data_IF_504131009191
#
_entry.id   IF_504131009191
#
_cell.length_a   1.000
_cell.length_b   1.000
_cell.length_c   1.000
_cell.angle_alpha   90.00
_cell.angle_beta   90.00
_cell.angle_gamma   90.00
#
_symmetry.space_group_name_H-M   'P 1'
#
loop_
_entity.id
_entity.type
_entity.pdbx_description
1 polymer ?
#
# COMPACT_ATOMS: atom_id res chain seq x y z
N UNK A 1 31.56 5.73 24.03
CA UNK A 1 30.61 5.08 23.39
C UNK A 1 29.38 6.39 23.16
N UNK A 2 29.69 6.85 21.85
CA UNK A 2 28.31 7.99 21.59
C UNK A 2 27.40 7.09 21.14
N UNK A 3 26.55 7.08 21.90
CA UNK A 3 24.90 6.65 21.07
C UNK A 3 24.84 7.35 19.63
N UNK A 4 25.02 7.25 18.59
CA UNK A 4 24.31 7.45 17.48
C UNK A 4 23.13 8.13 17.27
N UNK A 5 23.45 9.24 16.52
CA UNK A 5 22.43 10.09 16.09
C UNK A 5 21.49 9.23 15.41
N UNK A 6 20.18 9.09 15.35
CA UNK A 6 19.30 8.28 14.91
C UNK A 6 18.37 9.12 13.82
N UNK A 7 19.54 9.00 12.86
CA UNK A 7 19.02 10.01 11.35
C UNK A 7 17.48 9.55 11.20
N UNK A 8 16.90 10.90 11.12
CA UNK A 8 15.42 10.74 10.27
C UNK A 8 16.07 9.79 9.00
N UNK A 9 15.03 9.04 8.61
CA UNK A 9 15.39 8.01 7.44
C UNK A 9 14.86 8.54 6.03
N UNK A 10 15.66 9.73 5.77
CA UNK A 10 15.52 10.19 4.53
C UNK A 10 14.94 9.69 3.28
N UNK A 11 13.80 10.05 2.90
CA UNK A 11 12.84 10.07 1.41
C UNK A 11 11.15 9.11 1.35
N UNK A 12 11.57 8.56 2.59
CA UNK A 12 9.89 7.70 2.05
C UNK A 12 8.65 8.39 2.76
N UNK A 13 7.97 9.05 2.62
CA UNK A 13 6.29 9.26 2.59
C UNK A 13 5.80 7.68 2.99
N UNK A 14 4.97 7.74 4.56
CA UNK A 14 4.19 6.69 4.53
C UNK A 14 2.77 7.17 4.60
N UNK A 15 1.97 7.48 3.62
CA UNK A 15 0.58 7.53 3.84
C UNK A 15 -0.52 6.47 4.39
N UNK A 16 -1.04 7.00 5.22
CA UNK A 16 -2.29 5.70 6.01
C UNK A 16 -3.76 6.46 5.00
N UNK A 17 -4.36 6.03 4.55
CA UNK A 17 -5.30 5.77 3.65
C UNK A 17 -6.58 4.80 4.25
N UNK A 18 -7.59 5.97 4.87
CA UNK A 18 -8.53 5.30 5.78
C UNK A 18 -9.63 5.57 5.09
N UNK A 19 -10.13 4.38 4.67
CA UNK A 19 -11.33 3.69 3.93
C UNK A 19 -13.05 3.66 4.40
N UNK A 20 -13.53 5.12 4.29
CA UNK A 20 -14.85 5.51 5.10
C UNK A 20 -15.81 5.66 4.36
N UNK A 21 -15.62 5.44 3.04
CA UNK A 21 -16.79 5.47 2.11
C UNK A 21 -17.11 4.23 0.93
N UNK A 22 -15.74 3.58 0.74
CA UNK A 22 -15.58 2.42 -0.49
C UNK A 22 -14.34 1.43 0.16
N UNK A 23 -15.18 0.12 -0.10
CA UNK A 23 -14.21 -1.14 0.31
C UNK A 23 -13.25 -1.17 -0.53
N UNK A 24 -12.09 -1.57 0.10
CA UNK A 24 -10.82 -1.66 -0.85
C UNK A 24 -10.77 -1.87 -2.40
N UNK A 25 -11.19 -3.26 -2.55
CA UNK A 25 -11.79 -3.51 -3.68
C UNK A 25 -12.31 -2.64 -4.72
N UNK A 26 -12.96 -1.22 -4.35
CA UNK A 26 -13.38 -0.16 -5.01
C UNK A 26 -12.35 0.89 -4.94
N UNK A 27 -11.30 0.97 -4.10
CA UNK A 27 -10.32 2.29 -4.09
C UNK A 27 -9.35 1.74 -4.59
N UNK A 28 -8.84 0.44 -4.47
CA UNK A 28 -7.59 -0.07 -4.87
C UNK A 28 -7.05 0.35 -6.23
N UNK A 29 -7.55 0.06 -7.26
CA UNK A 29 -7.78 -0.11 -8.76
C UNK A 29 -6.86 1.20 -8.96
N UNK A 30 -8.18 2.48 -8.80
CA UNK A 30 -7.62 3.87 -8.78
C UNK A 30 -6.59 4.30 -8.48
N UNK A 31 -5.55 3.76 -7.46
CA UNK A 31 -4.60 3.87 -6.35
C UNK A 31 -3.41 3.76 -6.98
N UNK A 32 -3.17 2.38 -7.34
CA UNK A 32 -2.34 1.46 -8.30
C UNK A 32 -2.31 2.23 -9.81
N UNK A 33 -3.31 2.44 -10.75
CA UNK A 33 -3.14 3.61 -11.48
C UNK A 33 -2.69 4.62 -11.63
N UNK A 34 -2.96 5.66 -10.32
CA UNK A 34 -2.15 6.66 -10.14
C UNK A 34 -0.41 6.50 -9.69
N UNK A 35 0.04 5.55 -9.56
CA UNK A 35 0.94 4.57 -9.00
C UNK A 35 2.06 4.45 -10.70
N UNK A 36 1.27 3.34 -11.41
CA UNK A 36 1.37 3.55 -12.67
C UNK A 36 1.61 4.77 -13.86
N UNK A 37 0.70 5.66 -13.48
CA UNK A 37 0.69 7.15 -13.95
C UNK A 37 1.87 7.89 -13.90
N UNK A 38 2.91 7.29 -12.75
CA UNK A 38 4.57 7.85 -12.94
C UNK A 38 5.39 7.51 -13.24
N UNK A 39 4.84 6.36 -14.27
CA UNK A 39 5.99 5.40 -14.40
C UNK A 39 7.08 4.79 -13.70
N UNK A 40 6.06 4.62 -11.99
CA UNK A 40 6.76 3.81 -10.77
C UNK A 40 6.16 2.09 -10.94
N UNK A 41 6.53 1.44 -10.21
CA UNK A 41 5.66 0.21 -10.19
C UNK A 41 5.41 -0.20 -8.30
N UNK A 42 4.68 -0.89 -8.49
CA UNK A 42 4.25 -1.23 -6.83
C UNK A 42 4.36 -2.76 -6.60
N UNK A 43 4.65 -2.85 -5.47
CA UNK A 43 4.15 -3.95 -4.72
C UNK A 43 3.32 -3.97 -3.68
N UNK A 44 2.06 -4.73 -3.89
CA UNK A 44 0.71 -4.88 -3.09
C UNK A 44 1.07 -6.17 -2.01
N UNK A 45 1.10 -6.03 -0.46
CA UNK A 45 1.52 -6.87 0.36
C UNK A 45 -0.17 -7.10 0.80
N UNK A 46 -0.77 -8.42 1.03
CA UNK A 46 -2.01 -8.72 1.39
C UNK A 46 -1.50 -10.15 2.45
N UNK A 47 -2.47 -10.09 2.89
CA UNK A 47 -2.02 -11.23 4.47
C UNK A 47 -2.18 -12.54 4.33
N UNK A 48 -3.09 -13.17 2.72
CA UNK A 48 -2.80 -14.17 2.80
C UNK A 48 -2.67 -14.92 1.16
N UNK A 49 -2.29 -15.43 0.94
CA UNK A 49 -2.09 -16.41 -0.60
C UNK A 49 -3.80 -16.09 -1.06
N UNK A 50 -4.57 -16.35 -0.54
CA UNK A 50 -6.09 -16.77 -1.07
C UNK A 50 -6.58 -14.83 -1.65
N UNK A 51 -6.30 -14.15 -0.09
CA UNK A 51 -6.60 -12.51 -0.19
C UNK A 51 -5.88 -12.21 -1.62
N UNK A 52 -4.23 -12.50 -2.25
CA UNK A 52 -4.02 -12.15 -3.20
C UNK A 52 -4.44 -12.34 -4.55
N UNK A 53 -4.93 -13.97 -4.30
CA UNK A 53 -5.60 -14.01 -5.53
C UNK A 53 -7.11 -13.76 -5.39
N UNK A 54 -7.50 -13.29 -4.69
CA UNK A 54 -8.61 -12.26 -4.60
C UNK A 54 -8.97 -10.89 -5.39
N UNK A 55 -7.98 -10.22 -5.30
CA UNK A 55 -6.73 -9.27 -5.37
C UNK A 55 -6.68 -9.11 -7.21
N UNK A 56 -5.88 -10.29 -7.69
CA UNK A 56 -5.82 -10.25 -9.02
C UNK A 56 -7.01 -10.25 -9.61
N UNK A 57 -7.63 -11.36 -9.36
CA UNK A 57 -8.64 -11.69 -9.85
C UNK A 57 -9.31 -10.43 -10.36
N UNK A 58 -9.65 -9.55 -8.89
CA UNK A 58 -10.72 -8.47 -8.93
C UNK A 58 -9.78 -7.11 -9.98
N UNK A 59 -8.29 -7.23 -9.92
CA UNK A 59 -7.82 -6.14 -11.06
C UNK A 59 -7.52 -6.53 -12.04
N UNK A 60 -8.50 -7.51 -12.88
CA UNK A 60 -8.53 -8.05 -14.11
C UNK A 60 -9.94 -7.84 -14.46
N UNK A 61 -10.79 -7.76 -13.33
CA UNK A 61 -12.37 -7.60 -13.74
C UNK A 61 -13.05 -5.84 -13.18
N UNK A 62 -12.11 -5.43 -12.70
CA UNK A 62 -12.79 -3.99 -11.81
C UNK A 62 -13.54 -2.87 -12.68
N UNK A 63 -13.20 -3.13 -14.45
CA UNK A 63 -13.58 -2.36 -15.30
C UNK A 63 -12.97 -2.75 -16.82
N UNK A 64 -13.96 -2.97 -17.41
CA UNK A 64 -14.01 -3.79 -18.93
C UNK A 64 -13.17 -3.03 -19.74
N UNK A 65 -13.12 -1.59 -19.22
CA UNK A 65 -12.34 -0.45 -20.84
C UNK A 65 -11.04 0.21 -19.89
N UNK A 66 -10.64 -0.90 -18.51
CA UNK A 66 -9.36 -0.28 -17.77
C UNK A 66 -8.30 -1.77 -18.35
N UNK A 67 -6.60 -1.71 -18.07
CA UNK A 67 -5.84 -2.38 -17.85
C UNK A 67 -5.26 -2.31 -17.03
N UNK A 68 -4.64 -2.94 -15.58
CA UNK A 68 -4.11 -2.58 -14.83
C UNK A 68 -3.21 -4.01 -15.05
N UNK A 69 -1.56 -3.71 -15.50
CA UNK A 69 -1.06 -5.02 -15.91
C UNK A 69 -0.53 -5.26 -14.21
N UNK A 70 -0.33 -6.27 -14.09
CA UNK A 70 -0.09 -7.00 -12.69
C UNK A 70 0.25 -8.31 -12.80
N UNK A 71 1.07 -9.21 -12.14
CA UNK A 71 1.19 -10.74 -11.26
C UNK A 71 1.27 -10.33 -10.48
N UNK A 72 1.39 -12.41 -10.24
CA UNK A 72 1.24 -12.64 -8.47
C UNK A 72 2.45 -14.22 -8.29
N UNK A 73 2.78 -14.63 -7.74
CA UNK A 73 3.95 -16.19 -7.07
C UNK A 73 2.89 -17.09 -8.02
N UNK A 74 3.92 -17.29 -9.28
CA UNK A 74 3.52 -18.19 -10.29
C UNK A 74 3.56 -17.85 -11.79
N UNK A 75 2.86 -16.69 -12.08
CA UNK A 75 3.24 -15.88 -13.34
C UNK A 75 4.81 -15.49 -13.61
N UNK A 76 4.51 -15.64 -15.40
CA UNK A 76 5.75 -15.43 -15.47
C UNK A 76 6.60 -13.78 -15.63
N UNK A 77 7.63 -14.10 -15.50
CA UNK A 77 8.50 -12.70 -15.72
C UNK A 77 8.31 -11.69 -14.89
N UNK A 78 8.07 -12.40 -13.37
CA UNK A 78 8.02 -11.24 -12.12
C UNK A 78 8.29 -10.21 -12.28
N UNK A 79 9.89 -10.04 -12.46
CA UNK A 79 10.72 -8.40 -12.48
C UNK A 79 10.12 -7.73 -13.44
N UNK A 80 9.53 -7.81 -14.52
CA UNK A 80 8.62 -7.28 -15.47
C UNK A 80 6.81 -6.84 -15.09
N UNK A 81 6.54 -7.16 -13.71
CA UNK A 81 4.95 -6.67 -13.70
C UNK A 81 5.06 -5.52 -12.86
N UNK A 82 3.88 -4.88 -13.98
CA UNK A 82 4.38 -3.22 -12.98
C UNK A 82 3.86 -3.21 -11.56
N UNK A 83 2.91 -4.12 -11.48
CA UNK A 83 2.47 -4.04 -10.20
C UNK A 83 2.66 -5.67 -9.86
N UNK A 84 3.13 -6.02 -8.52
CA UNK A 84 3.32 -7.36 -8.08
C UNK A 84 2.73 -7.48 -6.58
N UNK A 85 2.01 -8.76 -6.83
CA UNK A 85 0.55 -9.08 -5.58
C UNK A 85 1.59 -10.52 -4.53
N UNK A 86 1.58 -10.19 -3.45
CA UNK A 86 2.30 -10.96 -2.71
C UNK A 86 1.33 -11.27 -1.05
N UNK A 87 2.10 -12.60 -1.03
CA UNK A 87 1.39 -12.49 0.60
C UNK A 87 2.89 -12.57 1.90
N UNK A 88 4.33 -12.56 1.01
CA UNK A 88 5.38 -12.30 1.65
C UNK A 88 6.13 -10.97 1.71
N UNK A 89 7.54 -11.58 1.46
CA UNK A 89 8.65 -10.32 1.41
C UNK A 89 9.05 -9.85 0.07
N UNK A 90 8.46 -11.24 -0.89
CA UNK A 90 9.83 -10.87 -2.05
C UNK A 90 8.92 -9.36 -3.04
N UNK A 91 10.13 -8.69 -3.32
CA UNK A 91 9.92 -7.72 -4.21
C UNK A 91 10.70 -7.70 -5.65
N UNK A 92 10.45 -8.72 -6.49
CA UNK A 92 10.64 -9.36 -7.84
C UNK A 92 10.84 -7.54 -8.69
N UNK A 93 10.18 -6.91 -8.47
CA UNK A 93 10.29 -6.00 -9.71
C UNK A 93 10.38 -4.39 -9.22
N UNK A 94 11.44 -4.27 -8.53
CA UNK A 94 11.73 -3.72 -8.06
C UNK A 94 10.79 -2.16 -7.78
N UNK A 95 10.11 -2.41 -7.06
CA UNK A 95 9.24 -1.60 -6.36
C UNK A 95 9.57 0.07 -5.45
N UNK A 96 9.11 1.06 -6.06
CA UNK A 96 8.92 2.11 -5.79
C UNK A 96 7.81 2.56 -4.48
N UNK A 97 6.98 1.70 -5.07
CA UNK A 97 5.56 1.74 -4.15
C UNK A 97 5.28 0.48 -3.43
N UNK A 98 5.60 0.76 -1.98
CA UNK A 98 4.87 -0.51 -0.98
C UNK A 98 2.99 0.09 -1.03
N UNK A 99 2.26 -1.07 -1.03
CA UNK A 99 1.00 -0.78 -0.52
C UNK A 99 0.73 -1.97 0.52
N UNK A 100 0.55 -1.65 1.54
CA UNK A 100 0.01 -2.29 2.80
C UNK A 100 -1.73 -2.43 2.31
N UNK A 101 -2.34 -3.78 2.92
CA UNK A 101 -3.54 -3.98 3.14
C UNK A 101 -3.84 -5.08 3.90
N UNK A 102 -5.13 -5.54 4.42
CA UNK A 102 -5.03 -6.26 5.62
C UNK A 102 -4.63 -6.34 6.90
N UNK A 103 -3.77 -5.14 7.14
CA UNK A 103 -3.20 -5.09 8.37
C UNK A 103 -2.06 -5.38 8.34
N UNK A 104 -1.48 -5.62 7.13
CA UNK A 104 0.19 -6.08 6.84
C UNK A 104 1.10 -5.09 6.96
N UNK A 105 2.19 -5.59 7.14
CA UNK A 105 3.15 -4.30 7.73
C UNK A 105 4.56 -4.39 7.21
N UNK A 106 5.49 -3.59 6.80
CA UNK A 106 7.03 -3.77 6.57
C UNK A 106 7.84 -3.14 7.21
N UNK A 107 8.73 -4.27 8.00
CA UNK A 107 9.61 -3.60 9.11
C UNK A 107 10.28 -2.11 8.93
N UNK A 108 10.92 -2.34 7.74
CA UNK A 108 12.02 -1.12 7.05
C UNK A 108 11.58 -0.86 5.77
N UNK A 109 10.51 0.21 5.86
CA UNK A 109 10.23 1.06 4.83
C UNK A 109 11.08 1.81 3.67
N UNK A 110 12.05 1.80 4.22
CA UNK A 110 13.01 2.83 3.77
C UNK A 110 13.87 3.08 2.43
N UNK A 111 13.71 1.24 2.29
CA UNK A 111 13.67 1.15 0.41
C UNK A 111 12.52 1.38 -0.47
N UNK A 112 11.67 1.93 0.17
CA UNK A 112 10.30 2.47 -1.05
C UNK A 112 10.43 4.14 -0.92
N UNK A 113 9.91 4.50 -1.99
CA UNK A 113 9.79 5.93 -2.80
C UNK A 113 8.48 6.26 -1.80
N UNK A 114 7.49 6.06 -1.78
CA UNK A 114 6.39 5.66 -0.86
C UNK A 114 5.56 4.51 -0.43
N UNK A 115 5.11 4.56 1.21
CA UNK A 115 3.94 3.36 1.55
C UNK A 115 2.75 4.19 1.61
N UNK A 116 1.87 3.00 1.04
CA UNK A 116 0.20 3.58 1.07
C UNK A 116 0.10 2.59 2.08
N UNK A 117 -0.45 2.51 3.57
CA UNK A 117 -1.12 1.87 4.20
C UNK A 117 -2.62 2.30 4.40
N UNK A 118 -3.41 0.96 4.19
CA UNK A 118 -4.94 1.24 3.48
C UNK A 118 -5.69 0.14 4.75
N UNK A 119 -6.72 1.22 5.00
CA UNK A 119 -7.47 0.04 6.31
C UNK A 119 -8.84 0.63 6.04
N UNK A 120 -9.79 -0.42 6.55
CA UNK A 120 -11.39 -0.03 6.74
C UNK A 120 -11.71 0.71 7.64
N UNK A 121 -12.24 1.58 7.28
CA UNK A 121 -12.97 2.57 8.69
C UNK A 121 -14.17 2.05 9.14
N UNK A 122 -14.66 1.01 8.57
CA UNK A 122 -15.78 0.06 9.34
C UNK A 122 -15.41 -0.82 9.59
N UNK A 123 -14.28 -1.47 10.25
CA UNK A 123 -13.62 -2.15 11.08
C UNK A 123 -13.05 -1.58 12.28
N UNK A 124 -13.55 -1.52 13.41
CA UNK A 124 -13.05 -0.93 14.59
C UNK A 124 -11.60 -1.50 15.32
N UNK A 125 -11.46 -2.60 14.39
CA UNK A 125 -10.18 -3.26 15.23
C UNK A 125 -9.20 -2.99 14.03
N UNK A 126 -9.74 -2.68 12.74
CA UNK A 126 -8.29 -2.11 11.58
C UNK A 126 -8.26 -0.55 12.00
N UNK A 127 -9.14 -0.37 12.56
CA UNK A 127 -8.88 1.38 12.68
C UNK A 127 -7.62 1.57 14.37
N UNK A 128 -7.92 0.45 15.08
CA UNK A 128 -7.31 0.46 16.10
C UNK A 128 -5.71 -0.17 15.95
N UNK A 129 -5.83 -0.64 15.02
CA UNK A 129 -4.19 -1.45 14.16
C UNK A 129 -3.31 -0.51 13.39
N UNK A 130 -4.42 0.07 12.81
CA UNK A 130 -3.82 1.14 12.22
C UNK A 130 -3.49 2.57 12.79
N UNK A 131 -4.02 2.88 13.77
CA UNK A 131 -3.64 3.56 14.73
C UNK A 131 -2.21 3.71 15.69
N UNK A 132 -2.11 2.28 15.71
CA UNK A 132 -0.73 1.64 16.41
C UNK A 132 0.58 1.91 15.74
N UNK A 133 -0.39 1.01 14.36
CA UNK A 133 1.09 1.36 13.32
C UNK A 133 1.53 2.61 13.03
N UNK A 134 0.63 3.78 12.66
CA UNK A 134 1.05 4.95 12.81
C UNK A 134 1.80 5.82 14.11
N UNK A 135 1.51 5.29 15.47
CA UNK A 135 1.92 5.91 16.50
C UNK A 135 3.96 4.96 16.57
N UNK A 136 3.73 3.71 15.89
CA UNK A 136 4.97 3.26 16.01
C UNK A 136 6.43 4.23 15.08
N UNK A 137 5.51 4.14 13.93
CA UNK A 137 6.05 4.64 12.71
C UNK A 137 6.58 6.27 13.03
N UNK A 138 5.59 7.27 13.66
CA UNK A 138 5.72 8.26 14.21
C UNK A 138 6.83 8.50 15.08
N UNK A 139 7.07 7.22 15.91
CA UNK A 139 8.43 7.52 16.70
C UNK A 139 9.55 6.96 16.35
N UNK A 140 9.64 6.53 15.50
CA UNK A 140 10.72 6.17 14.66
C UNK A 140 10.91 7.48 13.19
N UNK A 141 10.53 8.39 13.47
CA UNK A 141 10.19 9.77 12.79
C UNK A 141 9.96 9.47 11.17
N UNK A 142 9.49 8.79 11.14
CA UNK A 142 9.05 8.88 9.18
C UNK A 142 8.14 10.06 9.19
N UNK A 143 8.29 10.31 7.72
CA UNK A 143 6.96 11.16 7.29
C UNK A 143 5.57 10.71 6.72
N UNK A 144 4.90 11.15 8.07
CA UNK A 144 3.43 10.64 8.12
C UNK A 144 2.44 11.52 7.04
N UNK A 145 1.53 10.58 6.27
CA UNK A 145 0.63 11.65 5.62
C UNK A 145 -0.67 11.11 5.90
N UNK A 146 -2.13 11.52 6.45
CA UNK A 146 -3.26 10.56 6.42
C UNK A 146 -4.37 11.70 5.14
N UNK A 147 -4.64 10.53 5.26
CA UNK A 147 -5.88 10.66 4.06
C UNK A 147 -6.98 10.02 4.11
N UNK A 148 -8.47 10.37 4.21
CA UNK A 148 -9.52 10.14 4.30
C UNK A 148 -10.83 10.46 3.02
N UNK A 149 -11.45 9.70 2.83
CA UNK A 149 -12.25 9.60 1.57
C UNK A 149 -13.65 10.48 2.00
N UNK A 150 -13.51 10.85 1.29
CA UNK A 150 -14.75 12.58 1.43
C UNK A 150 -16.49 10.95 0.36
N UNK A 151 -17.31 11.66 1.18
CA UNK A 151 -18.59 10.64 0.54
C UNK A 151 -18.60 10.71 -0.61
N UNK A 152 -18.21 11.69 -1.26
CA UNK A 152 -18.12 11.47 -2.96
C UNK A 152 -17.01 10.33 -3.53
N UNK A 153 -15.95 9.59 -2.84
CA UNK A 153 -15.28 8.61 -2.69
C UNK A 153 -14.01 9.25 -2.95
N UNK A 154 -14.12 10.80 -3.07
CA UNK A 154 -12.53 11.32 -3.69
C UNK A 154 -11.33 11.23 -2.18
N UNK A 155 -10.22 11.67 -2.23
CA UNK A 155 -9.16 11.54 -1.19
C UNK A 155 -9.07 12.93 -0.81
N UNK A 156 -8.91 13.13 0.68
CA UNK A 156 -8.72 14.30 1.07
C UNK A 156 -7.78 13.97 2.52
N UNK A 157 -6.31 15.06 2.02
CA UNK A 157 -5.80 14.86 2.68
C UNK A 157 -5.99 15.53 3.96
N UNK A 158 -5.72 14.73 5.57
CA UNK A 158 -6.21 15.55 6.64
C UNK A 158 -4.68 17.07 6.78
N UNK A 159 -4.61 17.84 7.62
CA UNK A 159 -3.71 18.62 8.29
C UNK A 159 -2.96 18.41 8.76
#
# INVERSE_FOLDING_TARGET
MSADAEATPAGVEIAFYHLTATPLEQALPALLERVLARDWRAVLRAGSAERVKALDSLLWTYDPDSFLPHGSQGDPLPERQPVWLTAGDDLPNDPQVLVLVDGMDHPDPSGFVRVLDLFDGRDDLAVAAARDRWRARKARGFALTYWRQRPDGRWERAP
#
